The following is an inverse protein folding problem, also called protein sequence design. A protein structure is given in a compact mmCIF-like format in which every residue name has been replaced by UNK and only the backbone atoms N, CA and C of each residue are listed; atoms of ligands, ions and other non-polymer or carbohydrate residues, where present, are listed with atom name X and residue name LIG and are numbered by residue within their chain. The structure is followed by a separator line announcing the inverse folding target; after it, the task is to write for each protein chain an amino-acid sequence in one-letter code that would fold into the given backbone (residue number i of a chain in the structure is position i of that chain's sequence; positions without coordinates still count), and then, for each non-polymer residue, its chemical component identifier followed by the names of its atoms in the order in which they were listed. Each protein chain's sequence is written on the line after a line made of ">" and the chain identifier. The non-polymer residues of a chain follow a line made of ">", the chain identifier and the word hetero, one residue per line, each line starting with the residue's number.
data_IF_450489930006
#
_entry.id   IF_450489930006
#
_cell.length_a   1.000
_cell.length_b   1.000
_cell.length_c   1.000
_cell.angle_alpha   90.00
_cell.angle_beta   90.00
_cell.angle_gamma   90.00
#
_symmetry.space_group_name_H-M   'P 1'
#
loop_
_entity.id
_entity.type
_entity.pdbx_description
1 polymer ?
#
# COMPACT_ATOMS: atom_id res chain seq x y z
N UNK A 1 20.76 -3.76 -40.76
CA UNK A 1 21.39 -3.62 -39.77
C UNK A 1 20.88 -2.92 -38.78
N UNK A 2 20.36 -3.07 -37.80
CA UNK A 2 20.17 -1.73 -36.60
C UNK A 2 21.30 -2.38 -35.64
N UNK A 3 22.32 -2.16 -35.15
CA UNK A 3 23.04 -1.99 -34.38
C UNK A 3 22.72 -2.24 -32.72
N UNK A 4 22.32 -2.50 -31.57
CA UNK A 4 21.69 -1.93 -29.99
C UNK A 4 23.14 -0.92 -29.88
N UNK A 5 22.89 0.15 -29.26
CA UNK A 5 23.56 0.49 -28.56
C UNK A 5 24.48 0.24 -27.47
N UNK A 6 25.70 0.05 -27.27
CA UNK A 6 26.22 -0.62 -25.95
C UNK A 6 26.26 0.20 -24.70
N UNK A 7 25.59 1.53 -24.94
CA UNK A 7 25.78 2.47 -23.52
C UNK A 7 24.38 2.50 -23.15
N UNK A 8 23.44 1.32 -22.89
CA UNK A 8 22.11 1.75 -22.29
C UNK A 8 21.89 1.47 -20.54
N UNK A 9 22.56 2.23 -19.98
CA UNK A 9 22.89 2.59 -18.42
C UNK A 9 22.51 1.51 -17.75
N UNK A 10 20.63 0.87 -17.99
CA UNK A 10 19.48 -0.12 -17.73
C UNK A 10 20.23 -0.81 -17.74
N UNK A 11 20.89 -1.57 -18.79
CA UNK A 11 21.74 -3.36 -18.80
C UNK A 11 22.33 -3.43 -17.23
N UNK A 12 23.47 -2.71 -17.01
CA UNK A 12 24.38 -3.03 -15.86
C UNK A 12 23.62 -2.30 -14.34
N UNK A 13 22.61 -1.43 -14.40
CA UNK A 13 22.04 -1.46 -12.79
C UNK A 13 20.78 -2.74 -13.07
N UNK A 14 20.33 -3.49 -14.13
CA UNK A 14 19.62 -4.18 -13.90
C UNK A 14 19.96 -5.54 -13.11
N UNK A 15 21.35 -5.47 -13.76
CA UNK A 15 22.55 -6.93 -13.40
C UNK A 15 22.68 -6.57 -12.09
N UNK A 16 22.96 -5.35 -11.66
CA UNK A 16 23.78 -4.84 -10.40
C UNK A 16 22.45 -5.40 -8.96
N UNK A 17 21.36 -4.51 -9.52
CA UNK A 17 20.23 -5.41 -8.85
C UNK A 17 20.09 -6.78 -8.44
N UNK A 18 20.30 -7.83 -9.48
CA UNK A 18 20.43 -8.80 -9.28
C UNK A 18 21.10 -9.18 -8.40
N UNK A 19 22.25 -9.28 -8.41
CA UNK A 19 23.27 -9.55 -7.50
C UNK A 19 22.63 -8.73 -6.44
N UNK A 20 22.49 -7.87 -5.89
CA UNK A 20 22.11 -7.04 -4.63
C UNK A 20 20.92 -8.11 -4.09
N UNK A 21 19.56 -8.18 -4.77
CA UNK A 21 18.79 -9.40 -4.56
C UNK A 21 19.28 -10.47 -4.41
N UNK A 22 20.12 -11.37 -4.72
CA UNK A 22 20.60 -12.76 -4.52
C UNK A 22 21.37 -12.82 -3.47
N UNK A 23 22.34 -11.91 -2.80
CA UNK A 23 23.08 -11.45 -2.06
C UNK A 23 21.69 -11.69 -0.68
N UNK A 24 20.65 -10.54 -0.57
CA UNK A 24 20.07 -11.01 0.75
C UNK A 24 18.86 -12.38 0.61
N UNK A 25 18.74 -12.80 -0.43
CA UNK A 25 18.49 -14.55 -0.65
C UNK A 25 19.04 -15.47 0.54
N UNK A 26 20.19 -15.38 -0.34
CA UNK A 26 21.43 -16.45 0.40
C UNK A 26 21.61 -15.84 1.63
N UNK A 27 21.29 -14.35 1.51
CA UNK A 27 21.76 -14.48 3.79
C UNK A 27 20.31 -14.63 4.47
N UNK A 28 18.86 -14.67 3.90
CA UNK A 28 17.86 -15.03 4.55
C UNK A 28 17.83 -16.46 4.71
N UNK A 29 18.13 -17.09 3.74
CA UNK A 29 18.09 -18.67 3.32
C UNK A 29 19.41 -18.89 4.37
N UNK A 30 20.12 -18.50 4.76
CA UNK A 30 21.42 -19.11 5.97
C UNK A 30 20.97 -18.42 7.33
N UNK A 31 20.38 -17.72 7.39
CA UNK A 31 19.76 -17.21 8.89
C UNK A 31 18.36 -18.28 9.22
N UNK A 32 17.74 -18.40 8.01
CA UNK A 32 16.52 -19.82 8.37
C UNK A 32 16.95 -21.12 8.20
N UNK A 33 18.14 -21.15 7.47
CA UNK A 33 19.15 -22.71 7.75
C UNK A 33 19.87 -22.82 9.08
N UNK A 34 19.78 -22.35 10.01
CA UNK A 34 20.83 -22.30 10.69
C UNK A 34 19.94 -23.69 12.17
N UNK A 35 20.91 -24.81 11.86
CA UNK A 35 20.42 -26.14 12.78
C UNK A 35 20.35 -24.96 14.20
N UNK A 36 19.91 -25.52 14.95
CA UNK A 36 18.75 -25.62 16.76
C UNK A 36 20.74 -25.87 17.24
N UNK A 37 21.51 -24.87 17.71
CA UNK A 37 22.78 -25.81 18.58
C UNK A 37 23.91 -26.13 18.07
N UNK A 38 24.81 -25.06 18.03
CA UNK A 38 26.27 -25.67 17.71
C UNK A 38 27.12 -24.65 18.02
N UNK A 39 28.23 -24.51 19.22
CA UNK A 39 28.85 -23.44 19.80
C UNK A 39 30.09 -24.23 19.31
N UNK A 40 30.82 -23.33 18.40
CA UNK A 40 32.25 -23.50 18.03
C UNK A 40 33.28 -22.42 18.71
N UNK A 41 33.87 -23.32 19.75
CA UNK A 41 35.35 -22.35 20.50
C UNK A 41 36.22 -22.59 19.39
N UNK A 42 36.53 -21.16 19.35
CA UNK A 42 38.45 -20.75 19.48
C UNK A 42 38.75 -19.34 19.44
N UNK A 43 40.08 -19.78 20.27
CA UNK A 43 40.51 -18.42 20.87
C UNK A 43 41.31 -17.65 20.49
N UNK A 44 41.42 -17.10 21.18
CA UNK A 44 42.68 -15.60 21.17
C UNK A 44 43.31 -14.85 20.17
N UNK A 45 42.94 -13.41 20.48
CA UNK A 45 43.35 -12.67 20.38
C UNK A 45 43.35 -11.00 20.53
N UNK A 46 42.44 -9.98 21.63
CA UNK A 46 42.37 -8.98 21.72
C UNK A 46 41.38 -7.80 20.67
N UNK A 47 40.78 -6.73 21.65
CA UNK A 47 41.07 -6.01 22.59
C UNK A 47 39.82 -5.43 23.27
N UNK A 48 39.05 -5.82 24.48
CA UNK A 48 38.77 -5.36 25.12
C UNK A 48 37.61 -3.74 24.52
N UNK A 49 36.14 -4.30 24.41
CA UNK A 49 35.30 -3.10 25.25
C UNK A 49 34.11 -3.74 24.69
N UNK A 50 33.23 -4.99 24.49
CA UNK A 50 31.99 -5.17 23.98
C UNK A 50 31.63 -6.26 24.79
N UNK A 51 32.21 -6.56 25.96
CA UNK A 51 31.88 -7.69 27.18
C UNK A 51 31.65 -7.14 28.53
N UNK A 52 30.52 -5.90 28.63
CA UNK A 52 29.75 -5.61 29.73
C UNK A 52 28.34 -5.81 29.54
N UNK A 53 27.82 -6.93 29.60
CA UNK A 53 26.54 -7.52 29.94
C UNK A 53 25.01 -7.97 28.63
N UNK A 54 25.53 -9.14 28.20
CA UNK A 54 24.33 -9.91 27.71
C UNK A 54 24.15 -10.79 29.07
N UNK A 55 23.07 -10.18 29.51
CA UNK A 55 22.40 -10.88 30.85
C UNK A 55 21.16 -11.66 30.03
N UNK A 56 21.13 -12.83 29.70
CA UNK A 56 19.90 -13.64 29.12
C UNK A 56 18.78 -13.11 30.41
N UNK A 57 17.81 -11.89 29.47
CA UNK A 57 16.58 -12.31 30.34
C UNK A 57 15.94 -10.51 31.17
N UNK A 58 16.22 -9.77 30.11
CA UNK A 58 15.26 -8.55 29.81
C UNK A 58 14.79 -8.25 28.14
N UNK A 59 13.49 -8.60 27.94
CA UNK A 59 12.91 -8.09 26.81
C UNK A 59 13.37 -6.80 26.16
N UNK A 60 14.19 -6.31 25.01
CA UNK A 60 14.67 -4.56 25.04
C UNK A 60 12.60 -3.93 25.20
N UNK A 61 12.88 -3.36 25.88
CA UNK A 61 11.51 -1.80 26.30
C UNK A 61 11.74 -1.30 24.64
N UNK A 62 10.90 -0.80 24.49
CA UNK A 62 10.40 0.48 23.83
C UNK A 62 10.88 1.67 23.98
N UNK A 63 11.71 2.04 25.13
CA UNK A 63 12.29 3.09 25.88
C UNK A 63 14.01 2.95 25.51
N UNK A 64 14.16 1.54 25.43
CA UNK A 64 15.58 1.27 24.94
C UNK A 64 16.29 1.82 23.29
N UNK A 65 14.91 2.47 22.22
CA UNK A 65 14.82 2.77 20.97
C UNK A 65 14.76 4.22 21.11
N UNK A 66 14.64 4.87 22.00
CA UNK A 66 14.21 6.11 21.87
C UNK A 66 14.83 7.11 22.64
N UNK A 67 15.97 7.57 20.79
CA UNK A 67 17.03 8.74 21.60
C UNK A 67 16.90 10.06 21.84
N UNK A 68 15.76 10.25 21.38
CA UNK A 68 15.29 11.40 21.87
C UNK A 68 14.24 11.62 22.95
N UNK A 69 14.04 10.70 23.77
CA UNK A 69 13.37 10.25 24.96
C UNK A 69 11.88 11.01 25.63
N UNK A 70 11.32 10.52 23.92
CA UNK A 70 9.79 10.91 24.12
C UNK A 70 8.75 10.09 24.65
N UNK A 71 9.00 8.91 25.17
CA UNK A 71 8.85 7.79 25.43
C UNK A 71 8.60 7.99 26.90
N UNK A 72 9.21 8.36 27.85
CA UNK A 72 8.75 8.62 28.82
C UNK A 72 7.58 9.95 29.26
N UNK A 73 6.33 9.61 29.68
CA UNK A 73 5.39 10.86 29.85
C UNK A 73 5.92 11.89 31.09
N UNK A 74 5.81 12.74 30.28
CA UNK A 74 6.35 13.85 31.19
C UNK A 74 5.58 13.95 32.78
N UNK A 75 6.27 13.62 33.57
CA UNK A 75 6.19 14.18 34.83
C UNK A 75 5.32 15.45 35.67
N UNK A 76 4.22 14.85 35.80
CA UNK A 76 3.20 15.95 36.31
C UNK A 76 3.97 16.32 37.57
N UNK A 77 4.04 17.37 37.20
CA UNK A 77 4.23 18.11 38.86
C UNK A 77 3.10 17.95 39.94
N UNK A 78 3.32 17.23 41.07
CA UNK A 78 2.52 17.18 42.37
C UNK A 78 1.80 18.24 42.38
N UNK A 79 0.87 17.59 42.21
CA UNK A 79 -0.64 17.88 41.85
C UNK A 79 -0.94 18.75 43.71
N UNK A 80 -0.60 19.91 43.60
CA UNK A 80 -0.99 20.49 45.32
C UNK A 80 -0.93 22.10 45.42
N UNK A 81 0.17 22.84 44.46
CA UNK A 81 0.35 24.51 44.11
C UNK A 81 -0.14 24.90 42.69
N UNK A 82 -0.65 24.11 42.11
CA UNK A 82 -0.85 24.31 40.74
C UNK A 82 -2.25 25.03 40.18
N UNK A 83 -3.25 24.65 41.03
CA UNK A 83 -4.36 24.60 40.29
C UNK A 83 -4.87 26.20 40.40
N UNK A 84 -4.62 27.50 41.17
CA UNK A 84 -4.27 28.69 40.87
C UNK A 84 -3.75 29.53 39.75
N UNK A 85 -2.90 28.55 39.17
CA UNK A 85 -1.66 29.16 37.96
C UNK A 85 -1.76 28.06 36.52
N UNK A 86 -2.41 27.07 36.74
CA UNK A 86 -3.28 26.53 35.60
C UNK A 86 -4.23 27.61 35.12
N UNK A 87 -5.17 27.85 35.81
CA UNK A 87 -6.44 28.73 35.04
C UNK A 87 -5.71 29.67 34.32
N UNK A 88 -4.68 30.76 34.80
CA UNK A 88 -3.97 31.98 33.94
C UNK A 88 -3.12 31.40 32.48
N UNK A 89 -2.65 29.81 32.34
CA UNK A 89 -1.66 30.07 31.15
C UNK A 89 -2.42 28.93 30.35
N UNK A 90 -3.82 28.25 30.86
CA UNK A 90 -4.39 27.64 29.58
C UNK A 90 -4.77 28.48 28.88
N UNK A 91 -5.21 29.86 28.75
CA UNK A 91 -5.54 30.81 28.30
C UNK A 91 -4.63 31.60 27.04
N UNK A 92 -3.38 31.02 27.38
CA UNK A 92 -2.38 31.26 25.89
C UNK A 92 -1.82 30.69 25.28
N UNK A 93 -1.97 29.17 25.41
CA UNK A 93 -1.03 28.05 24.86
C UNK A 93 -1.93 27.93 23.58
N UNK A 94 -0.69 28.60 21.99
CA UNK A 94 -1.89 27.93 21.06
C UNK A 94 -2.51 26.65 20.81
N UNK A 95 -3.18 26.18 20.68
CA UNK A 95 -3.93 25.01 20.61
C UNK A 95 -3.18 24.03 19.81
N UNK A 96 -2.43 23.18 20.55
CA UNK A 96 -1.47 22.30 19.74
C UNK A 96 -2.17 21.07 18.66
N UNK A 97 -1.26 20.20 18.20
CA UNK A 97 -1.70 19.58 17.28
C UNK A 97 -2.92 18.40 17.50
N UNK A 98 -3.23 18.38 18.82
CA UNK A 98 -3.86 17.30 19.97
C UNK A 98 -5.48 17.71 20.80
N UNK A 99 -5.09 19.28 20.50
CA UNK A 99 -5.99 20.24 21.39
C UNK A 99 -7.39 20.19 20.95
N UNK A 100 -7.94 19.15 19.72
CA UNK A 100 -8.93 19.23 19.48
C UNK A 100 -10.36 18.84 20.36
N UNK A 101 -10.91 20.40 20.27
CA UNK A 101 -12.13 19.96 21.24
C UNK A 101 -13.43 18.99 20.35
N UNK A 102 -13.79 17.52 21.04
CA UNK A 102 -15.07 17.05 20.62
C UNK A 102 -16.00 17.98 20.31
N UNK A 103 -16.30 18.50 19.30
CA UNK A 103 -17.44 19.22 19.07
C UNK A 103 -18.51 18.39 19.03
N UNK A 104 -19.47 17.96 20.16
CA UNK A 104 -20.80 16.93 20.30
C UNK A 104 -21.50 17.74 19.03
N UNK A 105 -21.32 18.15 17.88
CA UNK A 105 -22.01 17.88 17.09
C UNK A 105 -22.88 16.84 16.78
N UNK A 106 -24.38 16.25 16.77
CA UNK A 106 -25.21 15.14 16.20
C UNK A 106 -25.11 15.03 15.00
N UNK A 107 -24.19 15.31 14.18
CA UNK A 107 -23.39 14.60 12.75
C UNK A 107 -23.28 13.11 12.57
N UNK A 108 -24.76 12.31 12.79
CA UNK A 108 -24.43 11.61 12.83
C UNK A 108 -24.87 11.28 11.24
N UNK A 109 -23.15 10.63 10.63
CA UNK A 109 -23.62 10.23 9.05
C UNK A 109 -24.77 9.16 8.61
N UNK A 110 -25.70 10.14 7.99
CA UNK A 110 -26.61 8.85 7.35
C UNK A 110 -26.45 8.86 5.65
N UNK A 111 -25.49 7.91 5.52
CA UNK A 111 -25.96 8.02 3.98
C UNK A 111 -27.07 8.21 3.21
N UNK A 112 -27.19 9.24 2.32
CA UNK A 112 -27.95 8.64 1.20
C UNK A 112 -28.02 7.29 0.37
N UNK A 113 -29.50 7.36 0.63
CA UNK A 113 -30.23 6.09 -0.19
C UNK A 113 -29.65 5.81 -1.65
N UNK A 114 -28.69 4.99 -2.02
CA UNK A 114 -28.33 4.73 -2.91
C UNK A 114 -29.43 4.62 -4.65
N UNK A 115 -29.02 5.95 -4.93
CA UNK A 115 -29.47 5.70 -6.61
C UNK A 115 -30.00 4.02 -7.08
N UNK A 116 -31.50 3.96 -7.64
CA UNK A 116 -31.89 2.58 -7.91
C UNK A 116 -30.75 2.24 -9.13
N UNK A 117 -30.29 0.65 -9.44
CA UNK A 117 -29.47 0.22 -10.11
C UNK A 117 -30.41 -0.08 -11.23
N UNK A 118 -31.74 0.38 -11.44
CA UNK A 118 -32.37 -0.40 -12.28
C UNK A 118 -32.42 1.23 -13.10
N UNK A 119 -31.68 2.07 -13.41
CA UNK A 119 -32.08 3.28 -13.88
C UNK A 119 -30.53 3.40 -14.87
N UNK A 120 -29.87 2.03 -15.05
CA UNK A 120 -28.57 1.95 -15.98
C UNK A 120 -29.29 2.29 -17.33
N UNK A 121 -28.40 3.02 -18.16
CA UNK A 121 -28.76 3.02 -19.46
C UNK A 121 -28.59 1.86 -20.47
N UNK A 122 -29.46 1.35 -21.37
CA UNK A 122 -29.55 -0.04 -21.76
C UNK A 122 -28.46 -0.26 -22.80
N UNK A 123 -28.03 0.88 -23.10
CA UNK A 123 -26.72 1.31 -24.70
C UNK A 123 -25.43 0.77 -23.96
N UNK A 124 -25.10 1.30 -22.61
CA UNK A 124 -24.15 0.96 -21.91
C UNK A 124 -23.91 -1.06 -21.06
N UNK A 125 -25.53 -0.95 -20.54
CA UNK A 125 -25.54 -3.01 -20.41
C UNK A 125 -25.13 -3.62 -21.66
N UNK A 126 -25.62 -2.88 -22.82
CA UNK A 126 -25.33 -3.77 -24.13
C UNK A 126 -23.74 -3.91 -24.71
N UNK A 127 -22.82 -2.58 -24.31
CA UNK A 127 -21.54 -2.47 -24.42
C UNK A 127 -21.38 -3.65 -23.94
N UNK A 128 -21.32 -3.34 -22.19
CA UNK A 128 -20.80 -4.77 -21.17
C UNK A 128 -20.73 -6.09 -21.49
N UNK A 129 -21.98 -6.30 -22.27
CA UNK A 129 -22.25 -7.63 -22.50
C UNK A 129 -21.57 -7.65 -23.91
N UNK A 130 -21.23 -7.07 -24.94
CA UNK A 130 -20.16 -6.60 -26.29
C UNK A 130 -18.76 -6.62 -25.65
N UNK A 131 -18.11 -5.95 -24.57
CA UNK A 131 -16.81 -6.04 -24.24
C UNK A 131 -16.78 -7.46 -23.15
N UNK A 132 -17.85 -8.28 -22.29
CA UNK A 132 -17.00 -9.39 -21.42
C UNK A 132 -17.32 -10.30 -22.54
N UNK A 133 -18.88 -10.59 -23.49
CA UNK A 133 -18.93 -11.59 -23.96
C UNK A 133 -18.02 -11.85 -25.17
N UNK A 134 -17.28 -10.44 -25.86
CA UNK A 134 -16.47 -10.70 -27.00
C UNK A 134 -15.68 -11.42 -26.99
N UNK A 135 -14.94 -11.93 -25.35
CA UNK A 135 -13.82 -12.93 -25.19
C UNK A 135 -14.20 -14.14 -24.45
N UNK A 136 -15.32 -14.09 -24.19
CA UNK A 136 -15.99 -15.13 -23.89
C UNK A 136 -16.72 -16.20 -25.35
N UNK A 137 -17.20 -15.16 -26.08
CA UNK A 137 -17.87 -16.08 -27.33
C UNK A 137 -16.69 -16.42 -27.87
N UNK A 138 -15.14 -15.63 -28.83
CA UNK A 138 -14.42 -16.50 -29.07
C UNK A 138 -14.12 -17.45 -28.08
N UNK A 139 -13.43 -17.80 -27.27
CA UNK A 139 -13.71 -18.78 -26.78
C UNK A 139 -14.42 -19.90 -26.88
N UNK A 140 -15.57 -20.01 -26.86
CA UNK A 140 -16.50 -20.30 -27.05
C UNK A 140 -16.47 -21.04 -28.98
N UNK A 141 -16.22 -20.20 -29.14
CA UNK A 141 -16.50 -20.17 -30.91
C UNK A 141 -14.74 -21.05 -31.45
N UNK A 142 -13.81 -20.80 -30.95
CA UNK A 142 -12.86 -21.47 -30.69
C UNK A 142 -12.73 -23.31 -30.34
N UNK A 143 -13.84 -23.46 -29.28
CA UNK A 143 -14.00 -24.76 -28.31
C UNK A 143 -15.18 -25.54 -29.24
N UNK A 144 -16.24 -24.75 -29.42
CA UNK A 144 -17.14 -25.57 -29.68
C UNK A 144 -17.41 -25.52 -31.48
N UNK A 145 -16.72 -24.41 -32.59
CA UNK A 145 -16.74 -24.29 -33.35
C UNK A 145 -15.51 -24.18 -33.88
N UNK A 146 -14.44 -25.15 -34.28
CA UNK A 146 -13.01 -24.85 -34.50
C UNK A 146 -13.02 -24.73 -36.08
N UNK A 147 -13.92 -24.94 -36.61
CA UNK A 147 -14.43 -24.54 -37.67
C UNK A 147 -15.42 -23.67 -38.44
N UNK A 148 -14.99 -22.46 -37.38
CA UNK A 148 -15.96 -21.13 -37.59
C UNK A 148 -15.23 -20.63 -38.76
N UNK A 149 -16.02 -20.10 -39.62
CA UNK A 149 -15.92 -19.37 -40.67
C UNK A 149 -14.95 -17.93 -40.17
N UNK A 150 -14.30 -17.60 -41.41
CA UNK A 150 -13.28 -16.30 -40.73
C UNK A 150 -14.39 -15.06 -40.33
N UNK A 151 -15.32 -15.03 -40.78
CA UNK A 151 -16.86 -14.01 -41.05
C UNK A 151 -17.20 -14.03 -40.02
N UNK A 152 -17.49 -15.04 -38.69
CA UNK A 152 -17.64 -14.63 -37.64
C UNK A 152 -16.68 -14.60 -36.46
N UNK A 153 -15.37 -14.91 -36.91
CA UNK A 153 -14.82 -14.34 -35.76
C UNK A 153 -14.34 -12.83 -35.92
N UNK A 154 -13.77 -12.27 -37.20
CA UNK A 154 -13.90 -10.85 -37.45
C UNK A 154 -15.13 -10.50 -36.52
N UNK A 155 -16.68 -10.95 -36.86
CA UNK A 155 -17.72 -9.95 -36.52
C UNK A 155 -18.16 -9.89 -35.10
N UNK A 156 -17.23 -11.14 -34.06
CA UNK A 156 -17.33 -10.95 -33.14
C UNK A 156 -16.37 -9.91 -32.01
N UNK A 157 -14.82 -9.97 -32.97
CA UNK A 157 -13.85 -9.33 -32.56
C UNK A 157 -14.07 -7.51 -33.15
N UNK A 158 -14.97 -7.35 -33.89
CA UNK A 158 -15.10 -5.89 -34.42
C UNK A 158 -16.70 -5.78 -33.60
N UNK A 159 -17.44 -6.66 -33.07
CA UNK A 159 -18.16 -6.16 -31.86
C UNK A 159 -17.91 -5.43 -30.46
N UNK A 160 -16.57 -6.62 -30.40
CA UNK A 160 -15.85 -6.36 -29.14
C UNK A 160 -15.42 -5.25 -28.77
N UNK A 161 -14.76 -4.84 -29.94
CA UNK A 161 -13.79 -3.52 -30.17
C UNK A 161 -14.99 -1.92 -30.09
N UNK A 162 -15.97 -2.41 -30.84
CA UNK A 162 -17.64 -1.42 -30.94
C UNK A 162 -17.61 -0.85 -29.59
N UNK A 163 -17.47 -2.40 -28.42
CA UNK A 163 -18.45 -2.38 -27.06
C UNK A 163 -16.94 -1.39 -26.32
N UNK A 164 -15.95 -1.67 -26.27
CA UNK A 164 -14.71 -1.29 -25.30
C UNK A 164 -14.53 0.17 -26.07
N UNK A 165 -14.67 0.48 -27.40
CA UNK A 165 -14.76 2.42 -27.66
C UNK A 165 -15.58 2.96 -27.37
N UNK A 166 -17.09 2.36 -27.23
CA UNK A 166 -17.97 3.26 -26.62
C UNK A 166 -17.90 2.96 -25.40
N UNK A 167 -17.62 2.52 -24.59
CA UNK A 167 -17.59 2.70 -23.07
C UNK A 167 -16.25 3.55 -23.20
N UNK A 168 -14.95 3.55 -23.49
CA UNK A 168 -14.67 4.32 -23.42
C UNK A 168 -14.67 5.80 -23.41
N UNK A 169 -15.76 5.93 -24.76
CA UNK A 169 -16.35 7.18 -24.91
C UNK A 169 -17.34 7.85 -23.86
N UNK A 170 -17.22 6.73 -22.94
CA UNK A 170 -18.87 7.02 -21.98
C UNK A 170 -17.90 6.97 -20.92
N UNK A 171 -16.98 7.04 -20.56
CA UNK A 171 -16.29 7.74 -19.45
C UNK A 171 -16.39 8.94 -18.76
N UNK A 172 -16.73 9.39 -17.98
CA UNK A 172 -16.64 10.88 -17.19
C UNK A 172 -15.66 11.25 -17.26
N UNK A 173 -15.56 12.65 -18.14
CA UNK A 173 -14.28 13.14 -18.06
C UNK A 173 -14.19 14.80 -17.33
N UNK A 174 -15.44 14.62 -15.96
CA UNK A 174 -14.71 15.66 -14.99
C UNK A 174 -14.33 14.99 -13.77
N UNK A 175 -13.58 14.94 -13.34
CA UNK A 175 -13.36 14.59 -11.51
C UNK A 175 -14.02 15.37 -10.91
N UNK A 176 -14.99 14.73 -9.90
CA UNK A 176 -15.27 16.05 -8.87
C UNK A 176 -14.23 16.45 -7.90
N UNK A 177 -14.05 17.88 -8.07
CA UNK A 177 -12.72 18.72 -7.35
C UNK A 177 -12.95 18.49 -5.92
N UNK A 178 -14.01 18.19 -5.43
CA UNK A 178 -14.70 18.62 -4.39
C UNK A 178 -15.42 17.19 -3.46
N UNK A 179 -14.49 15.86 -4.00
CA UNK A 179 -14.87 14.76 -3.45
C UNK A 179 -13.09 14.24 -3.32
N UNK A 180 -12.58 14.65 -2.56
CA UNK A 180 -11.48 13.95 -1.89
C UNK A 180 -11.17 12.52 -1.18
N UNK A 181 -12.86 12.38 -0.85
CA UNK A 181 -12.62 10.85 -0.32
C UNK A 181 -13.09 11.39 1.00
N UNK A 182 -12.57 12.33 1.92
CA UNK A 182 -12.21 12.64 3.14
C UNK A 182 -13.44 13.79 3.58
N UNK A 183 -14.38 13.76 3.99
CA UNK A 183 -15.21 14.12 4.89
C UNK A 183 -14.78 14.96 6.54
N UNK A 184 -14.02 16.02 6.72
CA UNK A 184 -14.18 16.29 7.87
C UNK A 184 -14.98 16.11 8.57
#
# INVERSE_FOLDING_TARGET
>A
MNRPDPNSADQSANKDDDAVWLDLVARLEGTQSGPAGEIPEEGAGGQDSAARHLRPGRARSFKDFDPLGLSTPAQEPDSDAGAARADAEASGRPSGPRDFEVEDEDHTFIPEEPPSLAGTEPLVMLAWVGAVGGPIALLFTAMLWRSAPLTATLGIVAVFVASVVYLIMRLPQEKNEDDDGARL
#
